data_IF_692850841384
#
_entry.id   IF_692850841384
#
_cell.length_a   1.000
_cell.length_b   1.000
_cell.length_c   1.000
_cell.angle_alpha   90.00
_cell.angle_beta   90.00
_cell.angle_gamma   90.00
#
_symmetry.space_group_name_H-M   'P 1'
#
loop_
_entity.id
_entity.type
_entity.pdbx_description
1 polymer ?
#
# COMPACT_ATOMS: atom_id res chain seq x y z
N UNK A 1 -1.35 18.82 -15.70
CA UNK A 1 -0.59 17.28 -14.83
C UNK A 1 -1.87 16.82 -14.60
N UNK A 2 -1.16 15.61 -14.10
CA UNK A 2 -2.43 14.57 -13.04
C UNK A 2 -0.82 14.77 -11.87
N UNK A 3 -1.85 15.04 -10.19
CA UNK A 3 -1.79 14.30 -9.41
C UNK A 3 -1.61 12.82 -9.16
N UNK A 4 -1.02 12.07 -8.59
CA UNK A 4 -1.35 11.10 -7.82
C UNK A 4 -0.80 10.94 -6.77
N UNK A 5 -2.21 10.83 -5.60
CA UNK A 5 -1.53 10.84 -3.86
C UNK A 5 -2.12 9.26 -3.40
N UNK A 6 -0.91 8.44 -3.76
CA UNK A 6 -0.93 7.48 -3.44
C UNK A 6 -1.98 6.78 -2.01
N UNK A 7 -0.85 7.90 -0.81
CA UNK A 7 -2.01 7.26 0.43
C UNK A 7 -2.73 7.85 0.48
N UNK A 8 -3.39 8.57 0.01
CA UNK A 8 -4.80 9.19 -0.16
C UNK A 8 -5.73 8.35 -1.45
N UNK A 9 -5.51 7.88 -2.03
CA UNK A 9 -5.72 6.95 -3.44
C UNK A 9 -6.11 7.87 -4.27
N UNK A 10 -6.06 8.95 -4.44
CA UNK A 10 -6.47 9.57 -5.47
C UNK A 10 -5.68 10.41 -6.36
N UNK A 11 -6.57 10.06 -7.93
CA UNK A 11 -6.10 11.35 -8.61
C UNK A 11 -6.44 12.66 -8.84
N UNK A 12 -5.48 13.18 -9.20
CA UNK A 12 -6.34 14.85 -8.95
C UNK A 12 -6.04 15.51 -10.90
N UNK A 13 -6.73 15.92 -11.53
CA UNK A 13 -6.40 16.77 -12.75
C UNK A 13 -6.23 18.24 -12.22
N UNK A 14 -4.78 18.46 -12.07
CA UNK A 14 -4.25 20.17 -11.60
C UNK A 14 -4.86 20.99 -12.04
N UNK A 15 -5.16 20.73 -13.41
CA UNK A 15 -5.67 22.36 -14.38
C UNK A 15 -7.18 22.48 -13.89
N UNK A 16 -8.05 21.27 -13.69
CA UNK A 16 -9.81 21.98 -13.54
C UNK A 16 -9.45 21.16 -12.05
N UNK A 17 -8.98 21.11 -11.30
CA UNK A 17 -9.05 20.60 -9.84
C UNK A 17 -10.10 19.17 -9.80
N UNK A 18 -10.62 18.93 -10.66
CA UNK A 18 -11.41 17.72 -10.47
C UNK A 18 -10.69 16.22 -9.59
N UNK A 19 -11.21 15.73 -8.82
CA UNK A 19 -10.62 14.43 -8.00
C UNK A 19 -11.62 13.25 -8.45
N UNK A 20 -10.97 12.09 -8.71
CA UNK A 20 -11.61 10.99 -8.56
C UNK A 20 -10.32 9.80 -7.39
N UNK A 21 -11.30 8.74 -6.66
CA UNK A 21 -10.76 7.61 -6.09
C UNK A 21 -10.34 6.69 -6.83
N UNK A 22 -9.04 6.02 -6.22
CA UNK A 22 -9.10 4.43 -6.47
C UNK A 22 -8.78 3.68 -5.99
N UNK A 23 -9.09 2.22 -6.36
CA UNK A 23 -8.60 1.27 -5.66
C UNK A 23 -7.43 0.52 -5.64
N UNK A 24 -6.69 0.04 -5.07
CA UNK A 24 -5.50 -0.13 -4.80
C UNK A 24 -5.69 -1.68 -3.25
N UNK A 25 -4.97 -2.73 -4.02
CA UNK A 25 -4.89 -3.76 -2.64
C UNK A 25 -3.55 -2.92 -1.45
N UNK A 26 -4.08 -3.63 -0.52
CA UNK A 26 -2.80 -3.21 0.26
C UNK A 26 -1.04 -3.89 0.31
N UNK A 27 -1.19 -4.49 -0.39
CA UNK A 27 0.07 -5.02 -1.08
C UNK A 27 0.97 -4.33 -1.70
N UNK A 28 0.35 -3.93 -2.92
CA UNK A 28 0.88 -3.38 -3.66
C UNK A 28 1.02 -1.43 -3.15
N UNK A 29 0.00 -1.14 -2.50
CA UNK A 29 -0.08 -0.17 -2.31
C UNK A 29 1.63 0.41 -1.23
N UNK A 30 1.37 -0.97 -0.04
CA UNK A 30 2.40 -0.64 1.35
C UNK A 30 4.11 -1.39 -0.13
N UNK A 31 3.78 -1.65 -1.02
CA UNK A 31 5.31 -1.80 -2.17
C UNK A 31 5.56 -0.14 -2.58
N UNK A 32 4.90 0.39 -3.32
CA UNK A 32 4.99 1.24 -3.88
C UNK A 32 5.32 2.53 -3.21
N UNK A 33 4.78 2.71 -1.39
CA UNK A 33 4.95 3.38 -0.44
C UNK A 33 6.00 3.31 0.07
N UNK A 34 6.85 2.40 0.05
CA UNK A 34 7.81 1.83 1.06
C UNK A 34 8.96 1.33 0.36
N UNK A 35 8.64 1.46 -0.95
CA UNK A 35 10.31 0.94 -2.33
C UNK A 35 10.44 -0.37 -2.36
N UNK A 36 9.77 -1.52 -1.49
CA UNK A 36 9.73 -2.78 -1.40
C UNK A 36 9.68 -3.27 -2.70
N UNK A 37 10.29 -4.32 -3.46
CA UNK A 37 10.13 -5.69 -3.84
C UNK A 37 9.72 -6.46 -3.85
N UNK A 38 8.83 -7.77 -4.20
CA UNK A 38 8.09 -8.68 -3.51
C UNK A 38 9.16 -9.51 -2.76
N UNK A 39 10.08 -9.93 -2.17
CA UNK A 39 11.28 -10.30 -1.35
C UNK A 39 11.07 -9.29 -0.04
N UNK A 40 11.00 -7.66 -0.08
CA UNK A 40 11.04 -6.98 0.96
C UNK A 40 9.86 -7.53 1.46
N UNK A 41 8.94 -7.25 0.84
CA UNK A 41 7.17 -7.04 1.19
C UNK A 41 7.06 -8.58 2.62
N UNK A 42 7.85 -9.68 1.51
CA UNK A 42 7.45 -10.97 2.30
C UNK A 42 8.38 -11.24 3.40
N UNK A 43 9.52 -10.32 3.48
CA UNK A 43 10.32 -9.80 4.59
C UNK A 43 9.06 -8.70 5.90
N UNK A 44 8.96 -7.96 5.16
CA UNK A 44 8.29 -7.15 6.01
C UNK A 44 7.43 -7.56 6.86
N UNK A 45 6.11 -8.66 6.41
CA UNK A 45 5.42 -9.54 7.36
C UNK A 45 5.89 -10.36 8.28
N UNK A 46 6.96 -10.75 8.12
CA UNK A 46 7.82 -12.18 9.05
C UNK A 46 7.35 -11.35 10.51
N UNK A 47 7.64 -10.51 10.88
CA UNK A 47 7.30 -10.36 12.35
C UNK A 47 5.69 -10.62 12.34
N UNK A 48 4.81 -10.01 11.66
CA UNK A 48 3.19 -10.27 11.44
C UNK A 48 2.68 -11.69 11.76
N UNK A 49 3.43 -12.33 10.72
CA UNK A 49 3.42 -13.57 10.64
C UNK A 49 3.87 -14.37 12.33
N UNK A 50 4.78 -14.05 12.31
CA UNK A 50 5.20 -14.82 13.72
C UNK A 50 4.37 -14.52 15.00
N UNK A 51 4.25 -12.96 15.01
CA UNK A 51 2.98 -12.74 15.80
C UNK A 51 1.67 -13.60 15.66
N UNK A 52 1.19 -13.38 14.91
CA UNK A 52 0.06 -13.99 14.76
C UNK A 52 0.19 -15.83 14.90
N UNK A 53 0.96 -16.46 14.85
CA UNK A 53 1.51 -17.85 14.93
C UNK A 53 1.52 -17.65 16.52
N UNK A 54 2.56 -17.19 16.89
CA UNK A 54 2.04 -17.10 18.66
C UNK A 54 1.10 -17.14 19.71
N UNK A 55 0.27 -16.34 18.76
CA UNK A 55 -1.20 -15.67 19.43
C UNK A 55 -2.05 -17.04 18.97
N UNK A 56 -1.58 -17.54 18.39
CA UNK A 56 -2.93 -18.90 17.76
C UNK A 56 -2.60 -20.24 17.95
N UNK A 57 -3.26 -20.12 18.77
CA UNK A 57 -3.94 -21.66 19.85
C UNK A 57 -3.71 -22.80 19.17
N UNK A 58 -3.04 -23.14 18.02
CA UNK A 58 -3.01 -24.75 17.47
C UNK A 58 -1.13 -25.03 17.64
#
# INVERSE_FOLDING_TARGET
TIEVNLPEQTVTIVATGEKESFTINGYKKNNMINGFDDIDYLQSMKGEIAEFAEKSLY
#
